data_IF_479701425443
#
_entry.id   IF_479701425443
#
_cell.length_a   1.000
_cell.length_b   1.000
_cell.length_c   1.000
_cell.angle_alpha   90.00
_cell.angle_beta   90.00
_cell.angle_gamma   90.00
#
_symmetry.space_group_name_H-M   'P 1'
#
loop_
_entity.id
_entity.type
_entity.pdbx_description
1 polymer ?
#
# COMPACT_ATOMS: atom_id res chain seq x y z
N UNK A 1 34.37 11.06 -22.91
CA UNK A 1 34.22 12.26 -21.95
C UNK A 1 32.92 11.96 -21.10
N UNK A 2 33.30 11.85 -19.81
CA UNK A 2 31.91 10.93 -18.88
C UNK A 2 30.85 11.98 -18.41
N UNK A 3 29.78 12.08 -18.32
CA UNK A 3 28.68 12.97 -18.19
C UNK A 3 28.65 12.86 -16.76
N UNK A 4 28.63 13.86 -16.03
CA UNK A 4 27.93 13.79 -14.32
C UNK A 4 26.50 13.76 -14.49
N UNK A 5 25.77 12.87 -13.71
CA UNK A 5 24.94 12.34 -13.17
C UNK A 5 23.79 13.51 -12.54
N UNK A 6 22.38 13.50 -13.72
CA UNK A 6 21.25 14.12 -13.19
C UNK A 6 20.39 13.20 -12.70
N UNK A 7 20.29 12.52 -11.64
CA UNK A 7 19.58 11.34 -11.07
C UNK A 7 19.40 11.58 -9.74
N UNK A 8 19.16 12.74 -9.10
CA UNK A 8 18.70 13.29 -7.54
C UNK A 8 17.60 13.93 -7.12
N UNK A 9 16.76 14.59 -8.81
CA UNK A 9 15.90 15.46 -8.17
C UNK A 9 14.20 15.28 -8.21
N UNK A 10 13.85 14.62 -8.49
CA UNK A 10 12.26 14.03 -8.57
C UNK A 10 11.55 12.47 -8.18
N UNK A 11 11.84 12.32 -6.75
CA UNK A 11 11.08 11.45 -6.21
C UNK A 11 10.62 12.00 -4.65
N UNK A 12 10.59 13.60 -4.31
CA UNK A 12 10.91 13.76 -3.04
C UNK A 12 9.07 14.32 -3.05
N UNK A 13 8.36 14.30 -3.85
CA UNK A 13 7.37 15.00 -3.98
C UNK A 13 5.69 14.36 -3.69
N UNK A 14 5.85 13.33 -2.56
CA UNK A 14 4.43 12.84 -2.26
C UNK A 14 4.62 12.87 -0.58
N UNK A 15 5.40 14.23 0.01
CA UNK A 15 5.08 14.03 1.72
C UNK A 15 3.97 15.06 1.86
N UNK A 16 2.95 15.46 0.85
CA UNK A 16 1.87 16.04 1.16
C UNK A 16 0.78 15.61 0.89
N UNK A 17 0.49 15.06 2.45
CA UNK A 17 -1.42 15.45 3.07
C UNK A 17 -1.81 13.73 2.07
N UNK A 18 -2.76 13.01 3.50
CA UNK A 18 -3.75 12.32 2.97
C UNK A 18 -4.28 12.88 2.72
N UNK A 19 -5.66 12.49 1.81
CA UNK A 19 -7.26 13.04 1.73
C UNK A 19 -7.47 12.21 3.29
N UNK A 20 -8.39 13.33 4.22
CA UNK A 20 -8.78 13.16 5.60
C UNK A 20 -10.10 12.11 5.48
N UNK A 21 -10.31 11.33 4.79
CA UNK A 21 -11.26 10.62 4.67
C UNK A 21 -11.22 8.69 4.63
N UNK A 22 -9.83 8.90 4.38
CA UNK A 22 -9.55 7.02 4.61
C UNK A 22 -9.05 6.91 6.03
N UNK A 23 -9.63 6.21 6.91
CA UNK A 23 -9.07 5.67 8.06
C UNK A 23 -7.87 5.09 7.50
N UNK A 24 -6.78 5.55 9.31
CA UNK A 24 -5.47 5.27 8.88
C UNK A 24 -4.99 3.84 8.52
N UNK A 25 -6.07 2.81 8.41
CA UNK A 25 -5.43 1.36 8.19
C UNK A 25 -5.44 1.54 6.44
N UNK A 26 -6.23 2.02 6.11
CA UNK A 26 -6.73 2.23 4.71
C UNK A 26 -5.59 2.87 3.83
N UNK A 27 -5.29 3.86 4.46
CA UNK A 27 -3.86 4.82 4.08
C UNK A 27 -2.85 4.05 4.11
N UNK A 28 -2.15 2.84 5.35
CA UNK A 28 -1.44 2.32 5.21
C UNK A 28 -1.64 1.28 3.91
N UNK A 29 -2.40 0.53 3.81
CA UNK A 29 -2.59 -0.08 3.13
C UNK A 29 -2.19 0.12 1.03
N UNK A 30 -3.25 1.37 1.08
CA UNK A 30 -2.80 2.33 -0.14
C UNK A 30 -0.68 2.39 -0.15
N UNK A 31 -0.32 3.09 0.57
CA UNK A 31 0.75 3.36 0.68
C UNK A 31 1.62 2.02 0.63
N UNK A 32 0.88 0.82 1.02
CA UNK A 32 1.92 -0.92 0.88
C UNK A 32 1.74 -1.01 -0.46
N UNK A 33 0.68 -0.85 -1.19
CA UNK A 33 0.29 -1.05 -2.98
C UNK A 33 1.43 -0.23 -3.46
N UNK A 34 1.18 1.08 -2.98
CA UNK A 34 1.70 2.11 -4.10
C UNK A 34 3.27 1.48 -3.75
N UNK A 35 3.77 1.50 -2.95
CA UNK A 35 5.32 0.30 -2.89
C UNK A 35 5.83 -0.45 -3.54
N UNK A 36 4.69 -1.53 -3.98
CA UNK A 36 4.62 -2.91 -3.99
C UNK A 36 4.59 -1.99 -5.33
N UNK A 37 4.44 -1.61 -6.42
CA UNK A 37 3.62 -0.90 -8.00
C UNK A 37 5.10 -0.42 -8.00
N UNK A 38 5.32 0.42 -7.31
CA UNK A 38 6.54 1.51 -7.24
C UNK A 38 7.92 0.09 -8.04
N UNK A 39 7.84 -1.23 -7.67
CA UNK A 39 8.89 -1.91 -7.85
C UNK A 39 9.52 -2.52 -6.68
N UNK A 40 8.87 -1.94 -5.28
CA UNK A 40 9.79 -2.40 -3.96
C UNK A 40 8.98 -3.51 -3.54
N UNK A 41 9.59 -4.66 -2.62
CA UNK A 41 8.93 -5.76 -2.20
C UNK A 41 9.11 -5.88 -0.88
N UNK A 42 7.85 -6.21 -0.45
CA UNK A 42 7.71 -6.28 1.35
C UNK A 42 8.78 -7.27 2.30
N UNK A 43 9.72 -6.71 3.18
CA UNK A 43 10.96 -6.85 3.54
C UNK A 43 9.78 -8.23 4.49
N UNK A 44 8.70 -7.70 5.58
CA UNK A 44 8.18 -8.71 5.98
C UNK A 44 7.08 -9.30 5.55
N UNK A 45 6.73 -10.16 5.81
CA UNK A 45 5.64 -11.07 5.22
C UNK A 45 4.66 -11.29 6.35
N UNK A 46 4.85 -10.78 7.33
CA UNK A 46 3.81 -10.46 8.27
C UNK A 46 3.12 -9.03 8.65
N UNK A 47 4.23 -8.35 8.63
CA UNK A 47 3.61 -6.62 8.40
C UNK A 47 3.21 -6.94 7.22
N UNK A 48 2.66 -7.40 6.27
CA UNK A 48 1.82 -7.09 5.20
C UNK A 48 0.38 -7.98 5.57
N UNK A 49 0.50 -9.17 6.21
CA UNK A 49 -0.86 -9.77 6.90
C UNK A 49 -1.43 -9.14 8.00
N UNK A 50 -0.20 -8.33 8.73
CA UNK A 50 -0.98 -7.43 10.08
C UNK A 50 -1.92 -6.00 9.18
N UNK A 51 -1.55 -5.61 7.88
CA UNK A 51 -1.72 -4.13 7.31
C UNK A 51 -3.56 -4.91 7.40
N UNK A 52 -2.86 -6.25 6.46
CA UNK A 52 -4.57 -6.82 5.71
C UNK A 52 -5.86 -6.79 6.84
N UNK A 53 -5.33 -7.23 8.32
CA UNK A 53 -5.84 -7.81 9.26
C UNK A 53 -6.84 -6.48 9.75
N UNK A 54 -5.84 -5.57 9.63
CA UNK A 54 -6.28 -3.83 10.46
C UNK A 54 -7.74 -3.60 9.13
N UNK A 55 -7.41 -3.27 7.78
CA UNK A 55 -8.23 -3.79 7.16
C UNK A 55 -9.73 -4.22 7.38
N UNK A 56 -9.75 -5.34 8.01
CA UNK A 56 -10.99 -6.46 8.33
C UNK A 56 -10.57 -7.75 7.22
N UNK A 57 -9.56 -7.83 6.37
CA UNK A 57 -9.19 -9.17 6.16
C UNK A 57 -8.99 -10.09 7.23
N UNK A 58 -9.55 -11.23 6.77
CA UNK A 58 -8.99 -12.21 7.40
C UNK A 58 -7.96 -13.38 6.94
N UNK A 59 -6.62 -12.85 7.31
CA UNK A 59 -5.67 -13.59 6.28
C UNK A 59 -5.28 -14.61 7.02
N UNK A 60 -5.07 -16.21 6.57
CA UNK A 60 -3.76 -16.79 7.46
C UNK A 60 -2.25 -16.55 7.47
N UNK A 61 -2.11 -16.74 8.70
CA UNK A 61 -0.18 -16.96 8.54
C UNK A 61 0.58 -17.04 7.91
N UNK A 62 -0.26 -18.41 7.52
CA UNK A 62 0.96 -19.02 6.14
C UNK A 62 0.25 -18.48 4.76
N UNK A 63 -0.35 -17.66 4.59
CA UNK A 63 -0.72 -17.65 2.76
C UNK A 63 0.12 -16.92 2.76
N UNK A 64 0.46 -17.62 1.00
CA UNK A 64 1.25 -16.98 0.44
C UNK A 64 1.07 -15.27 0.19
N UNK A 65 2.07 -14.42 0.19
CA UNK A 65 2.56 -12.91 0.41
C UNK A 65 1.63 -12.26 -0.68
N UNK A 66 1.78 -12.92 -1.93
CA UNK A 66 1.20 -12.44 -2.94
C UNK A 66 -0.19 -12.09 -3.19
N UNK A 67 -0.98 -13.34 -2.76
CA UNK A 67 -2.14 -13.90 -2.55
C UNK A 67 -2.93 -12.67 -1.73
N UNK A 68 -2.02 -12.56 -0.63
CA UNK A 68 -2.27 -11.39 0.88
C UNK A 68 -2.35 -9.67 0.15
N UNK A 69 -1.49 -9.32 -1.05
CA UNK A 69 -1.80 -8.28 -1.54
C UNK A 69 -2.67 -8.05 -2.27
N UNK A 70 -2.97 -9.26 -2.96
CA UNK A 70 -4.27 -9.19 -3.84
C UNK A 70 -5.28 -9.19 -3.45
N UNK A 71 -6.03 -9.68 -2.34
CA UNK A 71 -6.87 -9.32 -1.53
C UNK A 71 -6.91 -7.87 -0.76
N UNK A 72 -5.89 -7.13 -0.32
CA UNK A 72 -5.43 -5.83 0.10
C UNK A 72 -6.01 -4.95 -1.42
N UNK A 73 -5.63 -4.70 -2.24
CA UNK A 73 -6.10 -4.55 -4.08
C UNK A 73 -7.95 -4.73 -3.90
N UNK A 74 -7.93 -6.00 -3.73
CA UNK A 74 -10.00 -6.11 -4.09
C UNK A 74 -10.33 -5.16 -2.97
N UNK A 75 -9.98 -5.55 -1.97
CA UNK A 75 -10.51 -4.69 -0.61
C UNK A 75 -9.94 -3.04 -0.65
N UNK A 76 -9.99 -2.26 -1.10
CA UNK A 76 -9.00 -1.10 -1.89
C UNK A 76 -10.28 -0.52 -2.40
N UNK A 77 -10.38 -1.70 -3.62
CA UNK A 77 -11.28 -0.79 -4.70
C UNK A 77 -12.75 -1.25 -4.20
N UNK A 78 -13.19 -2.52 -3.01
CA UNK A 78 -14.19 -2.63 -2.03
C UNK A 78 -14.70 -1.10 -1.78
N UNK A 79 -13.72 -0.90 -0.96
CA UNK A 79 -14.17 0.21 -0.27
C UNK A 79 -14.47 1.58 -0.48
N UNK A 80 -13.62 2.23 -2.16
CA UNK A 80 -13.83 3.13 -2.32
C UNK A 80 -15.44 3.54 -3.32
N UNK A 81 -16.37 1.81 -3.25
CA UNK A 81 -17.37 2.00 -3.68
C UNK A 81 -18.50 1.95 -2.64
N UNK A 82 -17.98 1.57 -1.43
CA UNK A 82 -18.91 1.77 0.14
C UNK A 82 -18.97 2.63 0.93
N UNK A 83 -17.68 3.37 0.75
CA UNK A 83 -17.34 4.76 1.95
C UNK A 83 -17.70 6.27 1.47
N UNK A 84 -18.00 6.37 0.76
CA UNK A 84 -18.72 7.51 0.14
C UNK A 84 -20.09 7.67 0.56
N UNK A 85 -20.45 7.32 1.79
CA UNK A 85 -21.90 7.06 2.27
C UNK A 85 -21.99 6.73 3.48
N UNK A 86 -21.66 8.06 4.33
CA UNK A 86 -21.86 8.09 5.80
C UNK A 86 -21.72 8.89 6.35
#
# INVERSE_FOLDING_TARGET
MFTPITWINLWIKSWLAPPQDASPERQRALDLIAAIDAGGVPLNPARVNDIARQLGLEVSTRAPVDETIARIRAALEYGRGNGQQG
#
